data_IF_009784156804
#
_entry.id   IF_009784156804
#
_cell.length_a   1.000
_cell.length_b   1.000
_cell.length_c   1.000
_cell.angle_alpha   90.00
_cell.angle_beta   90.00
_cell.angle_gamma   90.00
#
_symmetry.space_group_name_H-M   'P 1'
#
loop_
_entity.id
_entity.type
_entity.pdbx_description
1 polymer ?
#
# COMPACT_ATOMS: atom_id res chain seq x y z
N UNK A 1 20.68 0.22 4.74
CA UNK A 1 19.88 -0.45 5.70
C UNK A 1 19.21 1.74 6.24
N UNK A 2 18.11 1.24 6.76
CA UNK A 2 17.04 2.44 6.71
C UNK A 2 16.86 3.37 5.38
N UNK A 3 16.19 4.63 5.41
CA UNK A 3 15.38 4.71 3.66
C UNK A 3 14.23 3.52 3.21
N UNK A 4 13.44 3.25 4.94
CA UNK A 4 12.54 2.17 3.91
C UNK A 4 13.06 0.59 3.93
N UNK A 5 14.03 0.13 4.48
CA UNK A 5 15.08 -0.83 4.78
C UNK A 5 15.54 -0.92 5.68
N UNK A 6 14.75 -1.59 6.38
CA UNK A 6 14.95 -1.65 8.04
C UNK A 6 15.61 -3.77 8.68
N UNK A 7 16.76 -3.39 9.48
CA UNK A 7 16.87 -4.39 9.99
C UNK A 7 15.58 -5.26 11.23
N UNK A 8 14.83 -6.04 11.22
CA UNK A 8 13.99 -6.51 11.63
C UNK A 8 14.00 -7.75 12.81
N UNK A 9 13.60 -7.71 13.73
CA UNK A 9 13.77 -9.01 14.58
C UNK A 9 12.29 -10.04 14.08
N UNK A 10 12.79 -10.75 13.30
CA UNK A 10 11.83 -12.05 12.97
C UNK A 10 11.84 -12.72 13.81
N UNK A 11 10.81 -13.42 14.91
CA UNK A 11 10.31 -13.78 16.17
C UNK A 11 10.82 -15.43 15.90
N UNK A 12 11.43 -16.39 16.32
CA UNK A 12 11.09 -17.38 15.94
C UNK A 12 10.14 -18.57 15.81
N UNK A 13 9.51 -18.36 16.46
CA UNK A 13 8.64 -18.99 16.43
C UNK A 13 7.54 -19.20 15.00
N UNK A 14 7.56 -17.71 14.40
CA UNK A 14 7.49 -17.01 12.69
C UNK A 14 8.55 -17.88 11.84
N UNK A 15 9.24 -17.70 12.44
CA UNK A 15 11.10 -18.35 11.21
C UNK A 15 10.36 -19.62 11.19
N UNK A 16 10.44 -20.47 12.67
CA UNK A 16 10.48 -22.06 12.26
C UNK A 16 8.73 -22.67 11.83
N UNK A 17 7.75 -22.13 12.31
CA UNK A 17 6.60 -22.17 11.98
C UNK A 17 5.80 -21.72 11.02
N UNK A 18 6.29 -20.99 10.46
CA UNK A 18 5.84 -20.64 8.84
C UNK A 18 6.71 -20.52 8.09
N UNK A 19 8.00 -19.86 8.25
CA UNK A 19 8.92 -19.56 7.27
C UNK A 19 9.36 -21.00 6.75
N UNK A 20 9.96 -21.78 7.87
CA UNK A 20 10.10 -23.07 7.68
C UNK A 20 9.66 -24.10 7.90
N UNK A 21 8.27 -24.48 7.54
CA UNK A 21 6.65 -25.29 7.52
C UNK A 21 6.77 -25.18 6.46
N UNK A 22 6.84 -26.41 5.68
CA UNK A 22 6.22 -26.88 4.39
C UNK A 22 4.65 -26.83 3.98
N UNK A 23 3.85 -26.48 5.22
CA UNK A 23 2.63 -26.42 5.37
C UNK A 23 2.08 -24.70 4.94
N UNK A 24 3.19 -23.91 5.12
CA UNK A 24 2.71 -22.92 5.06
C UNK A 24 3.77 -22.10 4.25
N UNK A 25 4.35 -22.14 3.73
CA UNK A 25 5.55 -21.71 2.84
C UNK A 25 5.26 -21.70 1.53
N UNK A 26 4.72 -20.79 0.96
CA UNK A 26 4.39 -20.74 -0.50
C UNK A 26 3.88 -19.72 -0.96
N UNK A 27 4.41 -19.24 -2.08
CA UNK A 27 3.80 -17.89 -2.74
C UNK A 27 2.84 -17.78 -3.48
N UNK A 28 2.48 -19.11 -3.71
CA UNK A 28 0.87 -19.06 -4.40
C UNK A 28 -0.58 -18.39 -3.69
N UNK A 29 -1.31 -17.72 -4.76
CA UNK A 29 -2.31 -16.75 -4.00
C UNK A 29 -3.18 -17.79 -4.07
N UNK A 30 -3.85 -17.44 -2.72
CA UNK A 30 -4.64 -18.61 -1.99
C UNK A 30 -6.37 -18.49 -2.76
N UNK A 31 -6.39 -18.38 -4.66
CA UNK A 31 -7.55 -18.55 -5.18
C UNK A 31 -8.43 -19.59 -4.78
N UNK A 32 -7.96 -20.90 -4.37
CA UNK A 32 -9.10 -22.05 -3.81
C UNK A 32 -9.26 -21.81 -2.38
N UNK A 33 -10.03 -20.88 -2.12
CA UNK A 33 -11.02 -20.58 -0.87
C UNK A 33 -11.64 -22.18 0.10
N UNK A 34 -11.76 -22.54 -0.62
CA UNK A 34 -12.11 -24.49 0.37
C UNK A 34 -10.64 -25.16 1.04
N UNK A 35 -9.29 -24.91 0.47
CA UNK A 35 -8.28 -25.31 0.96
C UNK A 35 -7.43 -24.44 1.73
N UNK A 36 -7.31 -23.17 1.51
CA UNK A 36 -6.68 -21.86 2.05
C UNK A 36 -7.29 -20.66 2.83
N UNK A 37 -8.68 -21.97 4.17
CA UNK A 37 -9.03 -20.72 5.19
C UNK A 37 -7.85 -19.92 6.04
N UNK A 38 -6.75 -20.89 6.52
CA UNK A 38 -5.87 -20.37 7.13
C UNK A 38 -5.17 -19.51 6.98
N UNK A 39 -5.06 -19.46 5.43
CA UNK A 39 -3.88 -18.43 5.17
C UNK A 39 -4.91 -17.35 4.74
N UNK A 40 -6.10 -17.43 4.79
CA UNK A 40 -7.10 -16.52 4.39
C UNK A 40 -7.53 -15.91 5.72
N UNK A 41 -7.37 -16.13 6.62
CA UNK A 41 -7.55 -15.58 8.10
C UNK A 41 -5.97 -15.03 8.76
N UNK A 42 -4.97 -15.59 7.69
CA UNK A 42 -3.51 -14.74 8.12
C UNK A 42 -3.88 -13.74 7.56
N UNK A 43 -4.09 -13.50 6.23
CA UNK A 43 -3.95 -12.07 5.56
C UNK A 43 -5.44 -10.73 5.56
N UNK A 44 -6.21 -11.61 6.15
CA UNK A 44 -7.21 -10.84 6.61
C UNK A 44 -6.65 -10.21 8.00
N UNK A 45 -6.08 -10.82 9.06
CA UNK A 45 -5.28 -10.24 9.82
C UNK A 45 -4.16 -9.17 9.39
N UNK A 46 -3.21 -9.20 8.38
CA UNK A 46 -2.53 -8.52 7.58
C UNK A 46 -3.01 -7.02 7.82
N UNK A 47 -4.19 -7.12 6.56
CA UNK A 47 -5.10 -6.03 6.36
C UNK A 47 -5.73 -4.82 7.56
N UNK A 48 -5.91 -6.04 8.77
CA UNK A 48 -6.63 -5.45 9.84
C UNK A 48 -5.45 -4.58 10.59
N UNK A 49 -4.33 -5.67 10.58
CA UNK A 49 -2.98 -4.35 11.12
C UNK A 49 -2.83 -3.15 10.66
N UNK A 50 -2.77 -3.12 9.33
CA UNK A 50 -2.62 -2.10 8.81
C UNK A 50 -3.52 -1.08 8.65
N UNK A 51 -4.91 -1.72 8.72
CA UNK A 51 -5.62 -0.75 8.77
C UNK A 51 -5.93 0.13 10.02
N UNK A 52 -5.62 -0.43 11.28
CA UNK A 52 -5.12 -0.20 12.45
C UNK A 52 -4.57 0.81 12.50
N UNK A 53 -3.31 0.42 12.20
CA UNK A 53 -2.34 1.34 12.40
C UNK A 53 -2.05 2.66 11.43
N UNK A 54 -2.47 2.73 10.13
CA UNK A 54 -2.82 3.77 9.13
C UNK A 54 -3.78 4.63 9.49
N UNK A 55 -5.24 4.49 10.06
CA UNK A 55 -6.34 4.70 10.79
C UNK A 55 -6.63 4.58 9.41
N UNK A 56 -6.77 3.80 8.26
CA UNK A 56 -7.59 3.98 6.94
C UNK A 56 -8.75 3.02 7.40
N UNK A 57 -9.89 2.92 6.09
CA UNK A 57 -11.06 2.00 6.44
C UNK A 57 -10.43 0.42 5.64
N UNK A 58 -9.73 0.83 4.51
CA UNK A 58 -9.49 -0.44 4.11
C UNK A 58 -8.05 -0.49 3.80
N UNK A 59 -7.68 -2.00 3.15
CA UNK A 59 -6.60 -2.28 3.05
C UNK A 59 -6.58 -3.55 2.39
N UNK A 60 -5.02 -3.52 1.35
CA UNK A 60 -4.87 -4.93 0.64
C UNK A 60 -4.10 -5.95 0.87
N UNK A 61 -3.97 -6.84 0.51
CA UNK A 61 -3.18 -8.02 1.61
C UNK A 61 -2.33 -8.14 0.69
N UNK A 62 -1.57 -7.43 0.89
CA UNK A 62 0.10 -7.26 0.10
C UNK A 62 0.31 -6.43 -1.26
N UNK A 63 1.48 -5.72 -1.27
CA UNK A 63 2.22 -5.43 -2.33
C UNK A 63 3.58 -5.81 -2.56
N UNK A 64 4.45 -6.01 -3.46
CA UNK A 64 5.35 -5.96 -3.89
C UNK A 64 6.30 -5.32 -2.70
N UNK A 65 6.91 -3.58 -2.88
CA UNK A 65 7.41 -3.31 -1.98
C UNK A 65 6.99 -1.89 -2.01
N UNK A 66 7.57 -0.71 -1.23
CA UNK A 66 6.40 0.57 -0.86
C UNK A 66 6.68 1.59 -1.74
N UNK A 67 7.80 1.32 -3.06
CA UNK A 67 8.17 2.10 -4.47
C UNK A 67 6.81 1.90 -5.18
N UNK A 68 6.54 0.69 -5.24
CA UNK A 68 6.05 -0.11 -5.96
C UNK A 68 4.71 0.47 -5.80
N UNK A 69 4.16 0.41 -3.87
CA UNK A 69 2.90 0.84 -3.81
C UNK A 69 2.57 2.24 -4.13
N UNK A 70 3.75 3.15 -3.71
CA UNK A 70 3.70 3.96 -4.07
C UNK A 70 3.41 5.08 -5.36
N UNK A 71 3.71 3.43 -6.25
CA UNK A 71 3.67 4.19 -8.04
C UNK A 71 2.12 3.69 -8.31
N UNK A 72 1.81 2.47 -7.40
CA UNK A 72 0.41 2.30 -7.72
C UNK A 72 -0.73 3.16 -7.33
N UNK A 73 -0.38 4.30 -6.03
CA UNK A 73 -0.90 4.71 -5.45
C UNK A 73 -1.40 6.21 -6.52
N UNK A 74 -0.59 6.39 -7.20
CA UNK A 74 -0.09 7.07 -8.27
C UNK A 74 -1.33 7.27 -9.29
N UNK A 75 -1.02 5.89 -9.71
CA UNK A 75 -2.40 5.72 -11.08
C UNK A 75 -3.97 5.71 -10.65
N UNK A 76 -3.69 4.84 -9.39
CA UNK A 76 -5.24 5.13 -8.01
C UNK A 76 -5.46 6.55 -7.68
N UNK A 77 -5.29 7.22 -7.41
CA UNK A 77 -5.08 8.86 -7.83
C UNK A 77 -5.71 9.73 -8.83
N UNK A 78 -5.03 9.08 -10.28
CA UNK A 78 -5.19 8.89 -11.04
C UNK A 78 -6.57 9.02 -11.93
N UNK A 79 -7.07 7.92 -11.48
CA UNK A 79 -8.23 6.92 -12.05
C UNK A 79 -9.21 7.39 -11.19
N UNK A 80 -9.07 7.58 -9.46
CA UNK A 80 -10.50 7.90 -8.96
C UNK A 80 -10.86 9.52 -8.55
N UNK A 81 -9.98 10.37 -8.83
CA UNK A 81 -9.58 11.79 -8.37
C UNK A 81 -10.36 12.22 -9.28
N UNK A 82 -10.64 13.53 -8.88
CA UNK A 82 -11.75 14.69 -9.90
C UNK A 82 -10.82 15.77 -10.45
N UNK A 83 -9.63 15.70 -10.13
CA UNK A 83 -8.93 17.07 -10.73
C UNK A 83 -8.92 16.37 -12.07
N UNK A 84 -8.61 17.64 -12.71
CA UNK A 84 -8.64 17.67 -13.99
C UNK A 84 -6.87 17.77 -14.59
N UNK A 85 -5.90 18.24 -13.50
CA UNK A 85 -4.56 18.70 -13.52
C UNK A 85 -3.95 17.08 -14.22
N UNK A 86 -2.85 17.44 -14.72
CA UNK A 86 -1.79 16.27 -15.50
C UNK A 86 -0.82 15.74 -14.40
N UNK A 87 0.12 16.52 -13.53
CA UNK A 87 0.99 15.92 -13.01
C UNK A 87 0.27 15.71 -12.07
N UNK A 88 1.99 15.09 -11.04
CA UNK A 88 1.45 14.29 -9.29
C UNK A 88 2.68 15.08 -9.26
N UNK A 89 2.14 15.48 -7.71
CA UNK A 89 3.62 15.96 -7.00
C UNK A 89 4.07 14.76 -5.87
N UNK A 90 5.40 14.78 -5.68
CA UNK A 90 5.86 14.12 -4.78
C UNK A 90 6.52 14.58 -4.36
N UNK A 91 6.87 15.01 -2.81
CA UNK A 91 7.83 15.37 -1.90
C UNK A 91 9.35 15.17 -1.95
N UNK A 92 9.90 15.95 -2.20
CA UNK A 92 11.36 15.71 -2.52
C UNK A 92 12.42 14.92 -1.66
N UNK A 93 11.68 14.95 -0.38
CA UNK A 93 12.20 13.94 1.00
C UNK A 93 11.62 12.64 1.08
N UNK A 94 10.57 12.26 -0.27
CA UNK A 94 10.32 10.75 -0.35
C UNK A 94 11.86 9.90 -0.50
N UNK A 95 11.89 8.45 -0.30
CA UNK A 95 13.08 7.58 -0.47
C UNK A 95 13.64 7.50 -1.76
N UNK A 96 14.46 7.96 -2.35
CA UNK A 96 15.21 8.29 -3.55
C UNK A 96 14.81 6.47 -4.54
N UNK A 97 14.65 5.91 -3.73
CA UNK A 97 13.96 4.49 -4.80
C UNK A 97 12.62 4.42 -5.00
N UNK A 98 11.48 5.30 -3.95
CA UNK A 98 10.19 5.38 -4.13
C UNK A 98 10.20 6.63 -5.58
N UNK A 99 10.95 7.12 -5.47
CA UNK A 99 10.77 8.74 -6.46
C UNK A 99 11.05 7.96 -7.99
N UNK A 100 12.33 7.11 -7.79
CA UNK A 100 12.36 6.62 -9.18
C UNK A 100 11.61 5.51 -9.23
N UNK A 101 10.52 4.70 -8.71
CA UNK A 101 10.10 3.74 -9.40
C UNK A 101 9.11 4.42 -9.50
N UNK A 102 8.25 5.40 -9.20
CA UNK A 102 7.18 6.33 -9.62
C UNK A 102 7.33 7.19 -10.87
N UNK A 103 8.88 7.70 -11.16
CA UNK A 103 8.86 8.24 -11.95
C UNK A 103 9.13 7.35 -13.44
N UNK A 104 9.50 5.76 -13.46
CA UNK A 104 9.64 4.79 -14.40
C UNK A 104 8.07 4.79 -14.60
N UNK A 105 7.29 4.55 -13.50
CA UNK A 105 5.83 3.65 -13.72
C UNK A 105 5.15 4.88 -14.75
N UNK A 106 5.04 6.22 -14.06
CA UNK A 106 4.72 7.63 -14.65
C UNK A 106 4.66 7.60 -16.22
N UNK A 107 6.61 7.49 -16.69
CA UNK A 107 6.75 7.63 -18.01
C UNK A 107 5.62 6.97 -19.17
N UNK A 108 5.57 6.02 -19.19
CA UNK A 108 4.84 5.37 -20.13
C UNK A 108 3.56 5.95 -19.85
N UNK A 109 2.97 6.39 -18.96
CA UNK A 109 1.48 6.89 -18.95
C UNK A 109 1.53 8.14 -18.78
N UNK A 110 2.83 9.25 -19.47
CA UNK A 110 2.71 10.31 -20.19
C UNK A 110 2.41 11.16 -19.11
N UNK A 111 2.28 10.59 -17.49
CA UNK A 111 1.86 11.39 -16.54
C UNK A 111 3.36 12.38 -16.13
N UNK A 112 3.48 13.95 -15.97
CA UNK A 112 4.14 14.29 -15.71
C UNK A 112 4.68 14.31 -13.72
N UNK A 113 6.08 14.39 -13.67
CA UNK A 113 5.79 14.15 -11.85
C UNK A 113 6.85 15.02 -11.70
N UNK A 114 6.37 16.17 -10.52
CA UNK A 114 6.78 17.12 -9.89
C UNK A 114 7.43 17.27 -8.53
N UNK A 115 8.77 17.38 -8.58
CA UNK A 115 9.67 17.04 -7.54
C UNK A 115 9.56 18.79 -6.93
N UNK A 116 9.05 18.30 -4.93
CA UNK A 116 9.96 19.47 -4.48
C UNK A 116 9.62 19.63 -3.34
N UNK A 117 9.45 20.95 -2.13
CA UNK A 117 9.05 20.92 -1.28
C UNK A 117 7.76 21.46 -0.83
N UNK A 118 6.72 20.35 -0.39
CA UNK A 118 5.50 20.62 0.03
C UNK A 118 4.87 21.94 0.49
N UNK A 119 5.44 22.61 0.94
CA UNK A 119 5.35 23.80 1.74
C UNK A 119 5.61 24.89 0.76
N UNK A 120 6.82 24.90 -0.27
CA UNK A 120 6.80 25.90 -0.99
C UNK A 120 6.79 26.10 -2.15
N UNK A 121 6.68 24.91 -3.17
CA UNK A 121 6.64 24.33 -4.33
C UNK A 121 5.16 23.94 -5.00
N UNK A 122 4.64 23.12 -4.08
CA UNK A 122 3.50 22.56 -4.15
C UNK A 122 2.03 23.95 -4.66
N UNK A 123 1.61 23.69 -5.53
CA UNK A 123 0.35 24.32 -6.13
C UNK A 123 -0.79 23.05 -6.05
N UNK A 124 -1.59 23.26 -5.03
CA UNK A 124 -2.26 22.19 -5.03
C UNK A 124 -3.39 22.29 -6.24
N UNK A 125 -4.23 23.47 -6.89
CA UNK A 125 -4.85 23.80 -7.80
C UNK A 125 -4.28 23.15 -9.26
N UNK A 126 -2.86 22.62 -9.57
CA UNK A 126 -2.16 22.17 -10.65
C UNK A 126 -1.97 20.96 -10.71
N UNK A 127 -1.88 20.03 -9.48
CA UNK A 127 -1.79 18.52 -9.74
C UNK A 127 -3.14 17.85 -8.92
N UNK A 128 -3.11 16.62 -9.83
CA UNK A 128 -4.01 15.70 -9.65
C UNK A 128 -4.12 14.75 -7.90
N UNK A 129 -2.98 14.51 -7.61
CA UNK A 129 -2.44 14.19 -6.42
C UNK A 129 -1.06 14.25 -5.77
N UNK A 130 -0.97 14.25 -4.57
CA UNK A 130 0.74 14.12 -3.86
C UNK A 130 0.98 12.94 -3.48
N UNK A 131 2.19 13.09 -2.77
CA UNK A 131 2.57 11.87 -2.12
C UNK A 131 3.70 12.66 -1.20
N UNK A 132 3.54 12.47 0.04
CA UNK A 132 4.53 12.56 1.12
C UNK A 132 4.92 11.70 1.64
N UNK A 133 6.27 11.58 2.58
CA UNK A 133 6.88 10.73 3.29
C UNK A 133 6.40 11.24 4.77
N UNK A 134 6.33 9.54 5.84
CA UNK A 134 6.01 10.05 7.04
C UNK A 134 6.78 9.08 7.85
N UNK A 135 7.83 9.41 8.91
CA UNK A 135 8.94 9.88 8.97
C UNK A 135 9.37 10.30 7.28
N UNK A 136 9.84 11.73 7.48
CA UNK A 136 10.86 11.80 5.94
C UNK A 136 11.91 10.98 5.89
N UNK A 137 12.70 10.87 4.66
CA UNK A 137 14.08 10.22 4.41
C UNK A 137 14.92 10.56 5.52
N UNK A 138 14.75 11.99 5.80
CA UNK A 138 16.12 12.50 6.71
C UNK A 138 15.40 12.47 8.11
N UNK A 139 14.36 11.62 8.64
CA UNK A 139 13.46 11.42 9.59
C UNK A 139 12.64 12.61 10.28
N UNK A 140 12.20 13.57 9.89
CA UNK A 140 11.76 15.17 9.85
C UNK A 140 10.36 14.08 9.79
N UNK A 141 9.31 14.76 11.34
CA UNK A 141 7.99 14.54 11.56
C UNK A 141 7.54 15.27 11.23
N UNK A 142 6.76 15.80 10.43
CA UNK A 142 5.99 16.86 9.27
C UNK A 142 4.90 16.59 9.88
N UNK A 143 4.21 17.53 10.50
CA UNK A 143 2.27 17.76 10.52
C UNK A 143 1.84 18.11 9.07
N UNK A 144 1.37 17.73 8.40
CA UNK A 144 0.54 17.28 7.28
C UNK A 144 -0.92 17.79 6.95
N UNK A 145 -1.41 18.21 7.84
CA UNK A 145 -3.15 18.04 8.02
C UNK A 145 -3.32 19.37 7.73
N UNK A 146 -2.78 20.80 7.22
CA UNK A 146 -3.34 21.89 6.24
C UNK A 146 -2.54 21.16 5.13
N UNK A 147 -2.25 20.94 4.95
CA UNK A 147 -1.79 20.30 3.29
C UNK A 147 -2.61 19.80 2.96
N UNK A 148 -3.25 18.24 3.70
CA UNK A 148 -4.36 17.66 3.09
C UNK A 148 -5.13 18.47 2.96
N UNK A 149 -5.73 19.17 4.07
CA UNK A 149 -6.47 20.48 4.04
C UNK A 149 -6.58 21.47 2.71
N UNK A 150 -5.91 21.60 2.26
CA UNK A 150 -5.51 22.70 0.79
C UNK A 150 -5.69 21.97 -0.15
N UNK A 151 -5.05 20.14 -0.17
CA UNK A 151 -5.10 19.65 -1.34
C UNK A 151 -6.47 19.39 -1.66
N UNK A 152 -7.25 18.67 -0.84
CA UNK A 152 -8.76 18.57 -0.92
C UNK A 152 -9.55 19.82 -1.37
N UNK A 153 -9.79 21.43 -0.89
CA UNK A 153 -10.28 22.12 -1.10
C UNK A 153 -9.92 22.31 -2.93
N UNK A 154 -8.59 21.93 -3.22
CA UNK A 154 -8.41 21.88 -4.71
C UNK A 154 -8.74 20.59 -5.69
N UNK A 155 -9.56 19.30 -4.97
CA UNK A 155 -9.55 18.36 -5.57
C UNK A 155 -8.57 17.63 -5.86
N UNK A 156 -7.00 17.70 -5.16
CA UNK A 156 -6.26 16.63 -5.84
C UNK A 156 -6.19 15.82 -4.09
N UNK A 157 -6.04 14.51 -4.55
CA UNK A 157 -5.55 13.68 -3.57
C UNK A 157 -4.39 13.73 -2.83
N UNK A 158 -4.51 13.39 -1.58
CA UNK A 158 -3.10 12.75 -0.85
C UNK A 158 -3.07 11.33 -0.65
N UNK A 159 -1.81 10.77 -1.02
CA UNK A 159 -0.52 9.69 -0.92
C UNK A 159 -0.08 9.72 0.71
N UNK A 160 0.21 8.99 1.79
CA UNK A 160 1.39 8.80 2.35
C UNK A 160 2.08 7.71 2.57
N UNK A 161 3.16 8.37 2.37
CA UNK A 161 4.07 6.74 2.40
C UNK A 161 4.65 6.74 3.47
N UNK A 162 4.28 5.51 4.58
CA UNK A 162 3.98 5.60 6.05
C UNK A 162 4.90 4.74 6.57
N UNK A 163 6.42 4.59 7.76
CA UNK A 163 7.07 3.48 8.49
C UNK A 163 6.06 3.08 9.09
N UNK A 164 5.29 1.91 9.37
CA UNK A 164 4.20 1.29 10.17
C UNK A 164 4.71 1.24 11.61
N UNK A 165 6.11 1.31 11.95
CA UNK A 165 6.78 1.06 13.47
C UNK A 165 6.76 3.20 13.94
N UNK A 166 6.75 3.38 12.85
CA UNK A 166 6.86 5.43 13.47
C UNK A 166 4.88 5.44 14.24
N UNK A 167 4.22 5.16 13.06
CA UNK A 167 2.91 5.13 13.64
C UNK A 167 2.33 4.44 14.91
N UNK A 168 2.85 3.19 16.08
CA UNK A 168 2.69 3.19 16.76
C UNK A 168 2.64 4.27 17.63
N UNK A 169 3.70 5.38 17.69
CA UNK A 169 3.76 6.57 18.27
C UNK A 169 3.41 7.96 18.02
N UNK A 170 3.17 7.55 16.53
CA UNK A 170 2.46 9.01 15.82
C UNK A 170 1.02 9.44 15.60
N UNK A 171 0.78 10.40 15.03
CA UNK A 171 -0.68 9.75 14.33
C UNK A 171 -0.88 9.37 12.99
N UNK A 172 -1.80 8.73 13.44
CA UNK A 172 -2.11 7.95 11.64
C UNK A 172 -2.70 8.85 10.72
N UNK A 173 -2.00 8.30 9.35
CA UNK A 173 -2.21 9.52 8.22
C UNK A 173 -3.61 9.28 8.10
N UNK A 174 -4.50 8.23 8.61
CA UNK A 174 -5.92 8.42 7.95
C UNK A 174 -7.02 9.09 8.97
N UNK A 175 -6.55 9.82 9.92
CA UNK A 175 -7.06 10.92 11.67
C UNK A 175 -7.06 12.05 10.86
N UNK A 176 -5.62 12.43 10.22
CA UNK A 176 -5.44 13.44 9.88
C UNK A 176 -6.08 13.86 8.15
N UNK A 177 -6.56 12.77 7.36
CA UNK A 177 -7.55 13.02 6.18
C UNK A 177 -6.99 12.26 5.37
N UNK A 178 -5.61 12.02 5.16
CA UNK A 178 -5.29 11.19 4.06
C UNK A 178 -6.34 10.15 3.21
N UNK A 179 -5.73 10.05 2.09
CA UNK A 179 -6.32 9.46 0.60
C UNK A 179 -6.35 7.87 1.16
N UNK A 180 -5.13 7.72 1.06
CA UNK A 180 -4.46 6.54 0.69
C UNK A 180 -3.44 6.81 1.66
N UNK A 181 -2.56 5.17 2.50
CA UNK A 181 -1.08 5.23 2.86
C UNK A 181 -0.79 3.81 2.34
N UNK A 182 0.54 3.54 2.02
CA UNK A 182 1.55 3.00 1.42
C UNK A 182 2.17 2.78 2.15
N UNK A 183 3.56 1.60 2.28
CA UNK A 183 4.59 1.89 3.01
C UNK A 183 5.03 0.01 3.05
N UNK A 184 6.02 -0.06 3.64
CA UNK A 184 7.03 -2.14 4.04
C UNK A 184 6.04 -2.27 4.90
N UNK A 185 5.62 -3.53 4.84
CA UNK A 185 5.18 -4.56 5.81
C UNK A 185 6.65 -4.75 6.51
N UNK A 186 7.49 -5.01 6.56
CA UNK A 186 8.77 -4.94 7.13
C UNK A 186 9.36 -5.13 8.63
N UNK A 187 8.49 -4.01 9.20
CA UNK A 187 8.62 -3.73 10.52
C UNK A 187 7.66 -5.12 11.08
N UNK A 188 6.66 -5.99 10.46
CA UNK A 188 6.35 -6.85 11.36
C UNK A 188 7.08 -7.83 11.43
N UNK A 189 8.68 -8.21 10.99
CA UNK A 189 9.46 -8.96 11.27
C UNK A 189 9.82 -9.35 9.87
N UNK A 190 9.86 -8.95 8.94
CA UNK A 190 10.21 -9.43 7.44
C UNK A 190 12.07 -9.42 7.23
N UNK A 191 11.95 -10.21 7.77
CA UNK A 191 13.77 -10.54 7.39
C UNK A 191 14.83 -9.68 6.03
N UNK A 192 15.94 -9.00 5.88
CA UNK A 192 16.28 -8.08 4.89
C UNK A 192 16.62 -8.82 3.66
N UNK A 193 16.60 -10.89 4.02
CA UNK A 193 17.12 -11.49 2.57
C UNK A 193 18.03 -11.27 1.83
N UNK A 194 19.13 -10.83 1.85
CA UNK A 194 19.78 -10.06 1.12
C UNK A 194 19.41 -9.03 0.67
N UNK A 195 18.48 -8.19 0.44
CA UNK A 195 17.49 -7.82 -0.74
C UNK A 195 16.41 -7.74 -1.09
N UNK A 196 15.80 -8.43 -0.57
CA UNK A 196 14.28 -9.04 -0.34
C UNK A 196 13.98 -11.03 -0.03
N UNK A 197 12.52 -10.83 -0.64
CA UNK A 197 11.42 -10.54 -0.82
C UNK A 197 11.10 -9.51 0.27
N UNK A 198 10.05 -8.24 -0.29
CA UNK A 198 9.56 -7.64 0.52
C UNK A 198 8.37 -7.68 0.42
N UNK A 199 7.70 -7.38 1.50
CA UNK A 199 5.88 -7.18 1.39
C UNK A 199 5.58 -5.32 1.55
N UNK A 200 5.12 -5.06 0.88
CA UNK A 200 4.15 -3.58 1.23
C UNK A 200 2.75 -3.75 1.38
N UNK A 201 2.15 -2.60 1.70
CA UNK A 201 1.08 -2.21 1.91
C UNK A 201 0.37 -1.49 1.11
N UNK A 202 -1.55 -0.89 0.89
CA UNK A 202 -1.65 -0.04 0.28
C UNK A 202 -3.07 -0.10 0.98
N UNK A 203 -3.06 1.07 2.12
CA UNK A 203 -4.54 1.18 2.39
C UNK A 203 -5.47 2.45 1.79
N UNK A 204 -6.51 2.76 2.20
CA UNK A 204 -7.26 3.57 1.17
C UNK A 204 -8.63 3.65 1.80
N UNK A 205 -9.37 4.97 1.53
CA UNK A 205 -10.75 5.38 2.49
C UNK A 205 -11.62 4.11 1.29
N UNK A 206 -12.80 3.68 2.21
CA UNK A 206 -13.47 2.63 1.81
C UNK A 206 -13.97 3.02 0.30
N UNK A 207 -14.48 4.09 0.00
CA UNK A 207 -14.78 4.91 -1.36
C UNK A 207 -13.78 4.26 -2.52
N UNK A 208 -12.67 4.01 -2.27
CA UNK A 208 -11.92 3.32 -3.18
C UNK A 208 -11.52 1.97 -3.49
N UNK A 209 -12.12 1.25 -2.65
CA UNK A 209 -12.58 -0.30 -2.54
C UNK A 209 -12.41 -0.87 -3.83
N UNK A 210 -13.14 -0.60 -4.75
CA UNK A 210 -13.41 -0.79 -6.16
C UNK A 210 -11.95 -0.52 -7.55
N UNK A 211 -11.05 -0.12 -6.73
CA UNK A 211 -10.73 0.67 -7.60
C UNK A 211 -8.88 0.28 -6.24
N UNK A 212 -8.60 -0.53 -5.63
CA UNK A 212 -7.57 0.11 -4.73
C UNK A 212 -6.75 -1.33 -5.75
N UNK A 213 -5.46 -1.24 -5.84
CA UNK A 213 -4.90 -2.80 -6.22
C UNK A 213 -4.20 -3.98 -5.43
N UNK A 214 -3.92 -4.95 -5.79
CA UNK A 214 -3.09 -5.87 -5.48
C UNK A 214 -5.11 -6.87 -4.54
N UNK A 215 -4.65 -7.81 -4.04
CA UNK A 215 -6.50 -8.66 -3.63
C UNK A 215 -6.68 -8.23 -2.10
N UNK A 216 -8.17 -8.47 -2.02
CA UNK A 216 -8.55 -8.20 -0.25
C UNK A 216 -9.20 -9.39 0.21
N UNK A 217 -9.16 -9.83 0.91
CA UNK A 217 -9.71 -11.03 1.63
C UNK A 217 -11.38 -9.86 1.65
N UNK A 218 -12.13 -11.02 2.16
CA UNK A 218 -13.45 -10.77 2.55
C UNK A 218 -14.19 -11.92 3.20
N UNK A 219 -14.87 -11.69 4.30
CA UNK A 219 -16.19 -12.65 5.21
C UNK A 219 -16.81 -12.82 4.03
N UNK A 220 -17.64 -13.94 3.72
CA UNK A 220 -18.52 -14.33 2.76
C UNK A 220 -18.75 -15.77 3.99
N UNK A 221 -20.12 -16.75 2.88
CA UNK A 221 -20.39 -17.72 3.60
C UNK A 221 -20.53 -19.36 2.70
N UNK A 222 -20.33 -20.35 3.49
CA UNK A 222 -20.18 -21.40 2.65
C UNK A 222 -21.51 -22.10 2.53
N UNK A 223 -21.71 -23.33 1.54
CA UNK A 223 -23.02 -23.34 0.89
C UNK A 223 -24.10 -24.03 2.21
N UNK A 224 -23.15 -24.05 3.26
CA UNK A 224 -23.70 -24.23 4.85
C UNK A 224 -24.33 -22.97 5.69
N UNK A 225 -23.96 -21.71 5.17
CA UNK A 225 -23.98 -20.30 5.55
C UNK A 225 -23.36 -20.20 6.90
N UNK A 226 -22.35 -21.15 6.87
CA UNK A 226 -21.55 -20.57 8.01
C UNK A 226 -20.21 -19.40 7.75
N UNK A 227 -19.39 -19.19 8.37
CA UNK A 227 -18.43 -18.33 7.97
C UNK A 227 -17.60 -18.71 6.86
N UNK A 228 -17.51 -17.88 6.03
CA UNK A 228 -15.92 -18.64 5.13
C UNK A 228 -14.91 -17.26 4.31
N UNK A 229 -13.67 -17.47 4.53
CA UNK A 229 -13.21 -16.79 3.48
C UNK A 229 -12.81 -16.72 2.32
N UNK A 230 -12.75 -15.70 1.67
CA UNK A 230 -12.49 -15.33 0.20
C UNK A 230 -11.85 -14.52 -0.44
N UNK A 231 -11.28 -14.44 -1.25
CA UNK A 231 -10.53 -12.96 -2.41
C UNK A 231 -11.94 -12.54 -2.89
N UNK A 232 -11.86 -11.26 -2.52
CA UNK A 232 -13.78 -10.58 -2.81
C UNK A 232 -13.28 -9.44 -3.73
N UNK A 233 -14.78 -8.67 -4.30
CA UNK A 233 -14.40 -7.44 -4.15
C UNK A 233 -14.88 -8.02 -6.34
N UNK A 234 -13.88 -8.06 -7.13
CA UNK A 234 -13.87 -8.00 -8.13
C UNK A 234 -12.41 -9.34 -8.85
N UNK A 235 -12.73 -9.34 -10.27
CA UNK A 235 -11.51 -9.96 -11.13
C UNK A 235 -10.47 -8.91 -11.65
N UNK A 236 -9.14 -8.73 -11.07
CA UNK A 236 -8.21 -8.03 -11.06
C UNK A 236 -7.52 -8.34 -12.52
N UNK A 237 -7.31 -9.76 -12.88
CA UNK A 237 -6.29 -10.03 -13.52
C UNK A 237 -6.45 -9.58 -14.86
N UNK A 238 -5.01 -9.02 -15.42
CA UNK A 238 -4.95 -8.19 -16.62
C UNK A 238 -5.23 -9.34 -17.78
N UNK A 239 -5.35 -10.85 -17.85
CA UNK A 239 -5.49 -11.60 -18.79
C UNK A 239 -6.76 -11.69 -18.72
N UNK A 240 -7.82 -11.37 -17.77
CA UNK A 240 -9.05 -11.36 -17.92
C UNK A 240 -9.83 -9.68 -18.44
N UNK A 241 -9.81 -8.93 -17.70
CA UNK A 241 -9.90 -7.66 -17.96
C UNK A 241 -9.37 -7.01 -18.62
N UNK A 242 -8.66 -7.32 -19.71
CA UNK A 242 -7.35 -6.34 -20.22
C UNK A 242 -6.91 -5.36 -19.92
N UNK A 243 -6.95 -4.09 -20.86
CA UNK A 243 -7.00 -2.71 -20.82
C UNK A 243 -8.01 -1.85 -19.63
N UNK A 244 -8.87 -2.69 -19.29
CA UNK A 244 -9.24 -2.24 -18.25
C UNK A 244 -9.15 -2.99 -16.64
N UNK A 245 -7.97 -3.32 -16.37
CA UNK A 245 -7.35 -4.05 -15.87
C UNK A 245 -7.15 -3.00 -14.36
N UNK A 246 -7.06 -3.22 -13.48
CA UNK A 246 -6.83 -2.32 -12.30
C UNK A 246 -5.39 -1.87 -12.01
N UNK A 247 -4.74 -2.83 -12.40
CA UNK A 247 -2.90 -3.07 -12.16
C UNK A 247 -2.57 -4.14 -12.34
N UNK A 248 -1.80 -4.23 -12.95
CA UNK A 248 -0.83 -5.84 -13.23
C UNK A 248 0.02 -6.78 -12.39
N UNK A 249 -0.25 -5.91 -10.96
CA UNK A 249 0.05 -6.93 -9.74
C UNK A 249 -1.19 -7.53 -9.27
N UNK A 250 -1.23 -8.29 -9.48
CA UNK A 250 -2.38 -9.44 -9.44
C UNK A 250 -2.19 -10.11 -8.11
N UNK A 251 -1.04 -11.19 -7.44
CA UNK A 251 -0.51 -11.24 -5.81
C UNK A 251 1.01 -10.60 -5.79
N UNK A 252 1.17 -9.65 -4.49
CA UNK A 252 2.45 -10.05 -4.01
C UNK A 252 3.09 -10.78 -3.11
N UNK A 253 3.89 -10.43 -2.18
CA UNK A 253 4.34 -11.15 -1.13
C UNK A 253 3.49 -11.99 -0.54
N UNK A 254 2.56 -12.87 -0.43
CA UNK A 254 1.55 -13.83 -0.04
C UNK A 254 2.41 -14.27 1.44
N UNK A 255 3.66 -14.92 0.88
CA UNK A 255 4.27 -15.56 2.34
C UNK A 255 4.62 -14.70 3.05
N UNK A 256 4.78 -13.34 2.66
CA UNK A 256 5.55 -12.38 3.69
C UNK A 256 4.74 -11.89 4.44
N UNK A 257 3.43 -11.66 3.78
CA UNK A 257 2.22 -10.89 4.66
C UNK A 257 0.98 -12.25 5.80
N UNK A 258 1.61 -13.55 5.10
CA UNK A 258 0.98 -14.31 6.11
C UNK A 258 1.19 -14.79 7.13
N UNK A 259 2.77 -14.26 7.14
CA UNK A 259 4.13 -14.96 8.27
C UNK A 259 3.99 -13.13 9.52
#
# INVERSE_FOLDING_TARGET
IGMGYYDCHTPSVILRNVLENPGWYTAYTPYQAEIAQGRLEALLTFQQMVIDLTGMEIANASLLDEATAAAEAMTLMKRVGKSKSEPLFVAADCHPQTLAVIETRARPLGIQVQTGDPATDLDPGKVFGVIVQYPTTTGEVVDYADLVDRCHAAGALVCVAADLLSLVLLSPPGEWGADMVVGSAQRFGVPLGFGGPHAAFLAARDAFKRSIPGRIIGVSQDSHGRPALRLTLQTREQHIRREKATSNICTAQVLLAVM
#
